data_IF_128967289052
#
_entry.id   IF_128967289052
#
_cell.length_a   1.000
_cell.length_b   1.000
_cell.length_c   1.000
_cell.angle_alpha   90.00
_cell.angle_beta   90.00
_cell.angle_gamma   90.00
#
_symmetry.space_group_name_H-M   'P 1'
#
loop_
_entity.id
_entity.type
_entity.pdbx_description
1 polymer ?
#
# COMPACT_ATOMS: atom_id res chain seq x y z
N UNK A 1 5.37 -34.00 -8.93
CA UNK A 1 4.37 -33.51 -7.66
C UNK A 1 4.41 -32.20 -7.42
N UNK A 2 5.21 -31.67 -7.02
CA UNK A 2 4.71 -29.82 -6.79
C UNK A 2 4.71 -29.14 -8.01
N UNK A 3 5.08 -28.91 -9.04
CA UNK A 3 5.13 -28.19 -10.18
C UNK A 3 3.23 -28.78 -10.68
N UNK A 4 2.53 -29.81 -10.55
CA UNK A 4 1.20 -30.33 -10.88
C UNK A 4 0.62 -29.20 -10.03
N UNK A 5 0.59 -28.63 -8.84
CA UNK A 5 -0.55 -27.74 -8.02
C UNK A 5 -0.76 -26.34 -8.75
N UNK A 6 0.49 -25.89 -9.14
CA UNK A 6 0.35 -24.66 -10.08
C UNK A 6 0.21 -24.44 -10.76
N UNK A 7 0.27 -25.15 -12.16
CA UNK A 7 -0.16 -25.58 -13.00
C UNK A 7 -1.85 -25.82 -13.50
N UNK A 8 -2.49 -27.00 -12.50
CA UNK A 8 -3.73 -26.83 -12.16
C UNK A 8 -4.55 -25.72 -12.08
N UNK A 9 -3.37 -24.67 -11.17
CA UNK A 9 -4.44 -23.47 -10.87
C UNK A 9 -4.29 -22.33 -11.89
N UNK A 10 -3.48 -22.58 -12.37
CA UNK A 10 -3.22 -21.31 -13.79
C UNK A 10 -4.12 -22.12 -14.59
N UNK A 11 -4.45 -23.19 -14.96
CA UNK A 11 -5.13 -24.07 -15.84
C UNK A 11 -6.57 -23.96 -15.68
N UNK A 12 -7.01 -23.83 -14.14
CA UNK A 12 -8.43 -23.55 -13.68
C UNK A 12 -8.33 -22.41 -13.95
N UNK A 13 -7.95 -21.49 -13.73
CA UNK A 13 -7.59 -19.83 -13.93
C UNK A 13 -8.30 -19.39 -15.28
N UNK A 14 -7.47 -20.19 -16.39
CA UNK A 14 -7.98 -20.06 -17.75
C UNK A 14 -9.40 -20.69 -18.09
N UNK A 15 -9.59 -21.70 -17.92
CA UNK A 15 -10.72 -22.14 -17.74
C UNK A 15 -11.92 -20.96 -17.28
N UNK A 16 -11.78 -20.70 -16.12
CA UNK A 16 -12.98 -19.60 -15.31
C UNK A 16 -12.88 -18.51 -15.88
N UNK A 17 -11.43 -17.89 -16.94
CA UNK A 17 -11.63 -16.98 -17.51
C UNK A 17 -12.29 -16.93 -19.04
N UNK A 18 -12.26 -18.10 -19.61
CA UNK A 18 -12.74 -18.23 -20.95
C UNK A 18 -14.44 -18.16 -20.76
N UNK A 19 -15.12 -18.67 -19.79
CA UNK A 19 -16.25 -18.81 -19.34
C UNK A 19 -17.02 -17.59 -19.09
N UNK A 20 -16.10 -16.38 -18.30
CA UNK A 20 -16.17 -15.10 -17.83
C UNK A 20 -16.11 -13.89 -19.19
N UNK A 21 -14.93 -14.13 -20.30
CA UNK A 21 -14.57 -13.32 -20.97
C UNK A 21 -15.85 -12.85 -22.20
N UNK A 22 -17.28 -13.58 -22.38
CA UNK A 22 -18.26 -13.12 -23.36
C UNK A 22 -19.27 -11.92 -21.99
N UNK A 23 -18.78 -11.91 -20.88
CA UNK A 23 -19.24 -11.13 -19.93
C UNK A 23 -19.47 -9.31 -20.02
N UNK A 24 -20.49 -8.74 -20.05
CA UNK A 24 -20.53 -7.51 -20.80
C UNK A 24 -20.21 -6.60 -19.39
N UNK A 25 -20.35 -5.09 -19.40
CA UNK A 25 -20.18 -4.65 -18.59
C UNK A 25 -20.57 -4.51 -17.30
N UNK A 26 -21.64 -4.66 -17.21
CA UNK A 26 -22.40 -4.58 -16.11
C UNK A 26 -22.89 -5.98 -15.58
N UNK A 27 -22.11 -7.19 -16.03
CA UNK A 27 -22.00 -8.31 -15.61
C UNK A 27 -20.68 -8.57 -14.91
N UNK A 28 -19.55 -7.40 -15.24
CA UNK A 28 -18.30 -7.94 -14.91
C UNK A 28 -18.41 -6.94 -12.80
N UNK A 29 -19.50 -5.84 -13.38
CA UNK A 29 -19.78 -4.71 -12.15
C UNK A 29 -20.21 -5.48 -11.27
N UNK A 30 -21.27 -6.41 -11.38
CA UNK A 30 -22.30 -7.06 -10.63
C UNK A 30 -21.09 -8.24 -9.66
N UNK A 31 -20.56 -8.57 -11.02
CA UNK A 31 -19.05 -9.52 -9.97
C UNK A 31 -18.20 -9.13 -9.07
N UNK A 32 -17.22 -8.13 -9.33
CA UNK A 32 -17.17 -7.25 -9.01
C UNK A 32 -17.22 -6.89 -7.33
N UNK A 33 -18.55 -6.17 -7.49
CA UNK A 33 -19.55 -6.00 -6.43
C UNK A 33 -19.85 -7.17 -5.48
N UNK A 34 -19.78 -8.60 -5.84
CA UNK A 34 -19.64 -9.54 -5.30
C UNK A 34 -18.60 -9.82 -4.81
N UNK A 35 -17.62 -9.53 -4.65
CA UNK A 35 -16.33 -9.54 -4.46
C UNK A 35 -16.09 -8.70 -2.93
N UNK A 36 -16.57 -7.12 -3.23
CA UNK A 36 -16.18 -6.59 -2.45
C UNK A 36 -17.28 -6.49 -1.49
N UNK A 37 -18.15 -7.46 -1.61
CA UNK A 37 -19.87 -7.57 -0.55
C UNK A 37 -19.38 -8.72 0.13
N UNK A 38 -18.50 -9.66 0.15
CA UNK A 38 -17.96 -10.90 0.36
C UNK A 38 -16.99 -10.57 1.91
N UNK A 39 -16.30 -9.13 1.63
CA UNK A 39 -16.09 -8.99 2.88
C UNK A 39 -16.35 -7.51 3.30
N UNK A 40 -16.65 -6.56 2.97
CA UNK A 40 -17.34 -5.03 3.79
C UNK A 40 -18.42 -5.95 4.70
N UNK A 41 -19.37 -6.64 4.66
CA UNK A 41 -20.47 -7.30 5.82
C UNK A 41 -19.46 -7.22 6.94
N UNK A 42 -19.91 -6.84 8.23
CA UNK A 42 -19.55 -6.17 9.39
C UNK A 42 -18.99 -7.51 10.14
N UNK A 43 -19.70 -8.46 10.07
CA UNK A 43 -19.59 -10.02 10.18
C UNK A 43 -18.42 -10.54 9.87
N UNK A 44 -17.98 -10.98 8.67
CA UNK A 44 -16.76 -11.47 7.93
C UNK A 44 -15.66 -10.06 8.27
N UNK A 45 -15.88 -9.20 7.82
CA UNK A 45 -14.71 -8.09 8.15
C UNK A 45 -14.24 -8.28 9.52
N UNK A 46 -15.10 -8.68 10.37
CA UNK A 46 -14.65 -8.54 12.04
C UNK A 46 -13.79 -10.28 11.87
N UNK A 47 -14.66 -11.41 11.82
CA UNK A 47 -13.56 -12.39 11.83
C UNK A 47 -12.47 -12.45 11.07
N UNK A 48 -11.98 -11.87 9.66
CA UNK A 48 -11.42 -11.62 9.23
C UNK A 48 -10.41 -10.68 9.97
N UNK A 49 -10.61 -9.71 10.27
CA UNK A 49 -9.50 -9.40 10.98
C UNK A 49 -9.21 -9.83 12.24
N UNK A 50 -10.04 -10.65 12.98
CA UNK A 50 -9.43 -11.24 14.15
C UNK A 50 -8.47 -12.21 14.16
N UNK A 51 -8.80 -13.22 13.02
CA UNK A 51 -7.86 -13.87 12.36
C UNK A 51 -6.49 -13.55 11.72
N UNK A 52 -6.57 -12.21 11.39
CA UNK A 52 -5.23 -11.87 10.56
C UNK A 52 -4.34 -11.46 12.10
N UNK A 53 -5.03 -11.09 13.08
CA UNK A 53 -3.99 -10.17 13.99
C UNK A 53 -3.97 -11.90 14.55
N UNK A 54 -4.49 -12.61 14.85
CA UNK A 54 -4.18 -13.86 15.55
C UNK A 54 -3.22 -14.82 14.59
N UNK A 55 -3.13 -14.25 13.55
CA UNK A 55 -1.53 -15.56 12.84
C UNK A 55 -0.61 -14.60 12.52
N UNK A 56 -0.64 -13.64 12.62
CA UNK A 56 0.32 -12.56 11.89
C UNK A 56 0.86 -11.76 13.17
N UNK A 57 -0.17 -11.42 14.43
CA UNK A 57 0.77 -10.59 15.67
C UNK A 57 0.56 -9.22 15.53
N UNK A 58 -0.07 -8.55 14.01
CA UNK A 58 0.41 -7.24 13.77
C UNK A 58 -0.71 -6.74 13.30
N UNK A 59 -0.80 -5.49 14.19
CA UNK A 59 -1.78 -4.30 14.35
C UNK A 59 -3.11 -4.69 15.36
N UNK A 60 -3.91 -4.25 14.99
CA UNK A 60 -5.19 -4.34 15.89
C UNK A 60 -6.35 -4.36 15.09
N UNK A 61 -7.23 -5.62 16.15
CA UNK A 61 -8.29 -5.64 15.36
C UNK A 61 -9.75 -4.95 15.13
N UNK A 62 -10.32 -3.39 16.11
CA UNK A 62 -11.24 -2.62 15.41
C UNK A 62 -10.14 -1.96 14.09
N UNK A 63 -8.70 -1.40 14.01
CA UNK A 63 -8.25 -1.03 13.02
C UNK A 63 -8.47 -1.86 11.61
N UNK A 64 -8.14 -3.01 11.94
CA UNK A 64 -8.41 -3.82 10.94
C UNK A 64 -9.26 -3.94 9.85
N UNK A 65 -10.12 -4.27 10.93
CA UNK A 65 -11.93 -4.00 10.33
C UNK A 65 -12.54 -3.07 9.83
N UNK A 66 -11.74 -1.69 10.29
CA UNK A 66 -12.14 -0.28 9.31
C UNK A 66 -11.32 -0.11 7.92
N UNK A 67 -9.87 -0.96 7.82
CA UNK A 67 -9.20 -0.96 6.68
C UNK A 67 -9.81 -1.89 5.79
N UNK A 68 -10.34 -3.09 6.13
CA UNK A 68 -10.64 -4.01 5.01
C UNK A 68 -11.84 -3.80 4.71
N UNK A 69 -13.10 -2.68 5.33
CA UNK A 69 -14.08 -2.58 5.18
C UNK A 69 -13.73 -0.77 3.92
N UNK A 70 -12.96 -0.05 4.18
CA UNK A 70 -13.04 1.30 3.41
C UNK A 70 -12.02 1.19 2.65
N UNK A 71 -10.78 0.13 2.76
CA UNK A 71 -10.47 0.13 1.46
C UNK A 71 -10.95 -0.72 0.24
N UNK A 72 -11.87 -2.08 0.96
CA UNK A 72 -12.66 -2.60 -0.15
C UNK A 72 -14.05 -1.53 -0.79
N UNK A 73 -14.35 -0.91 -0.16
CA UNK A 73 -15.52 -0.35 -0.74
C UNK A 73 -15.00 1.48 -1.62
N UNK A 74 -13.46 1.49 -0.94
CA UNK A 74 -13.09 2.80 -1.76
C UNK A 74 -12.13 1.95 -3.16
N UNK A 75 -11.97 0.84 -3.06
CA UNK A 75 -11.58 0.09 -4.71
C UNK A 75 -13.02 0.03 -5.13
N UNK A 76 -14.25 -0.27 -4.72
CA UNK A 76 -15.39 -0.49 -5.51
C UNK A 76 -15.79 0.60 -5.99
N UNK A 77 -15.59 1.54 -5.36
CA UNK A 77 -16.11 3.26 -5.93
C UNK A 77 -15.41 3.03 -7.20
N UNK A 78 -14.13 3.05 -7.33
CA UNK A 78 -13.16 3.65 -8.74
C UNK A 78 -13.06 2.59 -9.66
N UNK A 79 -13.77 1.61 -9.08
CA UNK A 79 -13.94 0.32 -10.06
C UNK A 79 -15.14 0.42 -10.74
N UNK A 80 -16.23 0.78 -10.44
CA UNK A 80 -17.62 1.64 -10.99
C UNK A 80 -17.62 2.23 -11.72
N UNK A 81 -16.79 3.47 -11.62
CA UNK A 81 -16.63 4.80 -12.40
C UNK A 81 -15.95 4.24 -13.77
N UNK A 82 -15.56 3.01 -13.96
CA UNK A 82 -14.37 2.67 -15.65
C UNK A 82 -15.16 1.57 -16.29
N UNK A 83 -15.07 1.82 -17.88
CA UNK A 83 -15.28 0.80 -18.18
C UNK A 83 -13.73 0.39 -18.47
N UNK A 84 -13.97 -1.02 -18.52
CA UNK A 84 -12.92 -2.32 -19.02
C UNK A 84 -13.44 -3.67 -19.65
N UNK A 85 -14.59 -3.16 -20.48
CA UNK A 85 -15.22 -4.38 -21.43
C UNK A 85 -15.75 -3.69 -22.60
N UNK A 86 -15.18 -4.05 -23.94
CA UNK A 86 -15.43 -3.55 -25.21
C UNK A 86 -14.38 -1.73 -25.28
N UNK A 87 -14.83 -1.07 -25.77
CA UNK A 87 -14.79 0.21 -26.44
C UNK A 87 -14.46 0.48 -25.10
N UNK A 88 -13.35 1.35 -24.24
CA UNK A 88 -13.05 2.06 -23.30
C UNK A 88 -12.55 3.58 -23.87
N UNK A 89 -11.94 3.77 -24.98
CA UNK A 89 -12.18 5.09 -25.75
C UNK A 89 -12.37 5.44 -26.72
N UNK A 90 -12.73 6.15 -27.36
CA UNK A 90 -12.83 6.74 -28.62
C UNK A 90 -12.61 8.49 -29.06
N UNK A 91 -11.98 8.09 -29.67
CA UNK A 91 -11.07 9.85 -30.21
C UNK A 91 -10.81 10.21 -31.79
N UNK A 92 -12.15 10.45 -32.27
CA UNK A 92 -12.21 10.61 -33.56
C UNK A 92 -11.26 11.99 -34.37
N UNK A 93 -10.97 12.54 -33.37
CA UNK A 93 -9.73 13.48 -34.00
C UNK A 93 -8.15 13.07 -34.26
N UNK A 94 -8.39 12.29 -33.41
CA UNK A 94 -7.07 11.04 -33.67
C UNK A 94 -7.27 9.85 -34.05
N UNK A 95 -7.96 9.68 -34.58
CA UNK A 95 -8.62 8.31 -35.46
C UNK A 95 -8.43 7.04 -34.55
N UNK A 96 -8.48 7.79 -33.34
CA UNK A 96 -7.92 6.13 -32.33
C UNK A 96 -9.37 5.40 -31.60
N UNK A 97 -9.50 4.65 -31.62
CA UNK A 97 -10.72 3.74 -30.73
C UNK A 97 -9.71 2.92 -30.45
N UNK A 98 -9.73 2.50 -28.57
CA UNK A 98 -9.40 1.43 -27.89
C UNK A 98 -10.17 0.52 -27.10
N UNK A 99 -9.79 -1.11 -27.33
CA UNK A 99 -10.61 -1.93 -26.81
C UNK A 99 -9.75 -2.17 -25.50
N UNK A 100 -10.52 -2.74 -24.45
CA UNK A 100 -9.73 -3.51 -22.93
C UNK A 100 -10.19 -4.86 -23.39
N UNK A 101 -8.70 -5.66 -23.28
CA UNK A 101 -8.32 -6.73 -23.22
C UNK A 101 -8.04 -7.51 -21.83
N UNK A 102 -8.70 -8.92 -21.15
CA UNK A 102 -7.88 -9.53 -20.12
C UNK A 102 -6.17 -9.46 -20.52
N UNK A 103 -5.14 -9.32 -19.30
CA UNK A 103 -4.00 -9.46 -19.56
C UNK A 103 -3.76 -11.09 -19.45
N UNK A 104 -4.57 -11.79 -18.59
CA UNK A 104 -4.67 -13.49 -18.64
C UNK A 104 -4.79 -13.50 -16.93
N UNK A 105 -3.75 -14.65 -16.61
CA UNK A 105 -4.03 -15.40 -14.90
C UNK A 105 -2.84 -14.84 -14.40
N UNK A 106 -3.45 -13.90 -13.14
CA UNK A 106 -2.63 -12.90 -12.86
C UNK A 106 -2.08 -13.73 -11.25
N UNK A 107 -0.52 -14.17 -11.05
CA UNK A 107 -0.27 -14.25 -9.85
C UNK A 107 -0.09 -12.71 -9.21
N UNK A 108 -0.71 -12.85 -7.29
CA UNK A 108 -0.52 -11.58 -6.69
C UNK A 108 -0.14 -11.74 -5.60
N UNK A 109 1.03 -11.68 -5.58
CA UNK A 109 1.46 -11.96 -4.10
C UNK A 109 1.64 -10.92 -3.02
N UNK A 110 1.34 -11.07 -1.67
CA UNK A 110 0.68 -10.51 -0.54
C UNK A 110 1.45 -10.45 0.62
N UNK A 111 1.42 -9.59 1.62
CA UNK A 111 2.39 -9.70 2.87
C UNK A 111 1.01 -9.88 3.67
N UNK A 112 2.21 -9.86 5.12
CA UNK A 112 1.74 -10.88 6.23
C UNK A 112 0.92 -9.05 6.64
N UNK A 113 1.30 -8.31 6.43
CA UNK A 113 0.96 -6.76 7.00
C UNK A 113 -0.75 -6.63 6.63
N UNK A 114 -1.15 -7.39 5.72
CA UNK A 114 -2.44 -6.78 4.96
C UNK A 114 -3.10 -8.30 4.60
N UNK A 115 -3.31 -9.25 4.94
CA UNK A 115 -3.69 -10.78 4.33
C UNK A 115 -4.95 -10.93 4.10
N UNK A 116 -5.72 -9.81 4.48
CA UNK A 116 -7.15 -9.80 3.89
C UNK A 116 -7.18 -8.52 2.99
N UNK A 117 -7.08 -7.62 2.95
CA UNK A 117 -7.52 -6.28 2.48
C UNK A 117 -6.74 -6.32 1.03
N UNK A 118 -4.97 -7.03 1.12
CA UNK A 118 -4.45 -6.58 -0.15
C UNK A 118 -5.04 -7.68 -1.26
N UNK A 119 -5.45 -8.86 -0.44
CA UNK A 119 -5.86 -10.03 -1.59
C UNK A 119 -7.17 -9.65 -2.00
N UNK A 120 -8.06 -9.25 -1.41
CA UNK A 120 -9.41 -8.66 -1.99
C UNK A 120 -9.50 -7.03 -2.87
N UNK A 121 -8.39 -6.49 -3.03
CA UNK A 121 -7.97 -5.44 -3.44
C UNK A 121 -7.28 -5.77 -5.56
N UNK A 122 -6.58 -6.73 -4.67
CA UNK A 122 -6.55 -7.35 -6.24
C UNK A 122 -6.95 -8.18 -6.65
N UNK A 123 -8.26 -9.06 -6.46
CA UNK A 123 -8.98 -9.90 -7.52
C UNK A 123 -10.12 -8.96 -7.67
N UNK A 124 -10.45 -8.01 -6.83
CA UNK A 124 -11.48 -6.72 -7.48
C UNK A 124 -10.80 -6.21 -8.60
N UNK A 125 -9.24 -5.87 -8.56
CA UNK A 125 -9.21 -5.64 -9.93
C UNK A 125 -8.57 -6.28 -10.83
N UNK A 126 -8.55 -7.82 -10.86
CA UNK A 126 -7.84 -8.46 -11.80
C UNK A 126 -9.41 -9.01 -12.57
N UNK A 127 -10.47 -9.31 -11.50
CA UNK A 127 -12.02 -9.84 -12.34
C UNK A 127 -12.81 -8.03 -12.75
N UNK A 128 -11.85 -7.30 -12.42
CA UNK A 128 -12.64 -6.12 -13.31
C UNK A 128 -12.27 -6.15 -14.59
N UNK A 129 -10.81 -6.46 -14.63
CA UNK A 129 -10.33 -6.47 -16.64
C UNK A 129 -10.68 -8.01 -17.20
N UNK A 130 -11.65 -8.98 -16.32
CA UNK A 130 -11.97 -10.42 -16.72
C UNK A 130 -11.06 -11.18 -16.78
N UNK A 131 -10.02 -11.27 -15.69
CA UNK A 131 -8.61 -11.60 -15.25
C UNK A 131 -9.31 -12.92 -14.64
N UNK A 132 -8.26 -13.67 -14.00
CA UNK A 132 -8.38 -14.96 -13.00
C UNK A 132 -7.31 -14.20 -12.20
N UNK A 133 -7.16 -14.63 -11.27
CA UNK A 133 -6.08 -14.43 -10.12
C UNK A 133 -5.89 -15.88 -9.27
N UNK A 134 -4.08 -15.68 -8.95
CA UNK A 134 -3.88 -16.95 -7.50
C UNK A 134 -3.50 -16.18 -6.90
N UNK A 135 -4.00 -15.90 -5.80
CA UNK A 135 -3.29 -15.16 -4.47
C UNK A 135 -1.99 -16.22 -4.03
N UNK A 136 -0.71 -15.50 -4.16
CA UNK A 136 0.41 -16.18 -3.56
C UNK A 136 0.70 -15.21 -1.79
N UNK A 137 -0.19 -15.72 -0.84
CA UNK A 137 0.04 -15.04 0.68
C UNK A 137 1.41 -15.17 1.11
N UNK A 138 2.07 -14.67 2.44
CA UNK A 138 2.91 -14.96 3.25
C UNK A 138 2.28 -16.14 4.31
N UNK A 139 3.26 -17.01 4.54
CA UNK A 139 3.38 -18.06 5.14
C UNK A 139 2.37 -17.53 6.56
N UNK A 140 2.81 -16.50 7.24
CA UNK A 140 2.00 -16.01 8.51
C UNK A 140 0.49 -15.49 8.25
N UNK A 141 0.31 -14.99 6.19
CA UNK A 141 -0.78 -14.05 6.28
C UNK A 141 -1.64 -15.38 5.82
N UNK A 142 -1.19 -15.99 5.29
CA UNK A 142 -1.87 -17.64 4.71
C UNK A 142 -3.47 -18.09 5.27
N UNK A 143 -3.60 -18.12 6.59
CA UNK A 143 -5.05 -18.39 6.74
C UNK A 143 -5.78 -17.93 6.95
N UNK A 144 -5.66 -16.57 7.23
CA UNK A 144 -6.87 -15.22 6.93
C UNK A 144 -6.99 -14.90 5.60
N UNK A 145 -5.90 -15.05 4.25
CA UNK A 145 -5.74 -14.96 3.04
C UNK A 145 -6.43 -16.25 2.63
N UNK A 146 -6.58 -17.34 2.90
CA UNK A 146 -7.35 -18.76 2.87
C UNK A 146 -8.73 -18.63 2.78
N UNK A 147 -9.03 -17.79 4.28
CA UNK A 147 -10.62 -18.18 4.28
C UNK A 147 -10.96 -16.43 3.44
N UNK A 148 -10.81 -15.37 3.12
CA UNK A 148 -10.63 -14.42 2.34
C UNK A 148 -11.29 -14.84 1.12
N UNK A 149 -10.18 -15.90 0.63
CA UNK A 149 -10.60 -16.18 -0.84
C UNK A 149 -11.56 -17.08 -0.81
N UNK A 150 -12.19 -18.35 0.28
CA UNK A 150 -13.04 -19.04 0.57
C UNK A 150 -14.44 -17.73 0.30
N UNK A 151 -14.37 -16.86 1.46
CA UNK A 151 -15.79 -15.99 0.92
C UNK A 151 -16.00 -15.38 -0.34
N UNK A 152 -14.92 -14.83 -0.82
CA UNK A 152 -14.79 -14.81 -2.37
C UNK A 152 -15.54 -15.26 -3.12
N UNK A 153 -15.08 -16.62 -3.25
CA UNK A 153 -15.17 -18.13 -4.05
C UNK A 153 -16.87 -18.29 -3.62
N UNK A 154 -17.66 -18.61 -2.24
CA UNK A 154 -18.84 -18.65 -2.25
C UNK A 154 -19.48 -16.74 -2.73
N UNK A 155 -19.07 -16.15 -2.70
CA UNK A 155 -20.13 -15.04 -3.51
C UNK A 155 -19.93 -14.88 -4.66
N UNK A 156 -18.50 -15.40 -5.24
CA UNK A 156 -18.77 -15.60 -6.83
C UNK A 156 -19.85 -16.83 -7.19
N UNK A 157 -20.05 -17.97 -6.66
CA UNK A 157 -21.16 -18.97 -7.00
C UNK A 157 -22.10 -18.20 -6.76
N UNK A 158 -22.47 -17.66 -5.73
CA UNK A 158 -24.30 -17.08 -5.45
C UNK A 158 -24.26 -16.01 -7.40
N UNK A 159 -23.87 -15.34 -7.18
CA UNK A 159 -24.09 -15.27 -8.82
C UNK A 159 -23.98 -15.88 -9.97
N UNK A 160 -23.33 -17.13 -9.64
CA UNK A 160 -23.41 -17.86 -10.95
C UNK A 160 -22.12 -16.95 -11.97
N UNK A 161 -21.07 -16.44 -10.69
CA UNK A 161 -19.68 -16.21 -11.33
C UNK A 161 -18.62 -17.80 -11.43
N UNK A 162 -17.82 -17.80 -12.39
CA UNK A 162 -17.07 -18.93 -11.86
C UNK A 162 -15.95 -18.71 -11.12
N UNK A 163 -16.35 -19.62 -9.76
CA UNK A 163 -15.51 -19.25 -8.50
C UNK A 163 -13.81 -19.33 -8.43
N UNK A 164 -13.12 -19.81 -9.40
CA UNK A 164 -11.78 -19.90 -9.59
C UNK A 164 -11.73 -18.63 -10.63
N UNK A 165 -12.02 -18.01 -10.94
CA UNK A 165 -11.57 -16.49 -11.35
C UNK A 165 -10.98 -16.08 -10.06
N UNK A 166 -11.03 -16.45 -8.81
CA UNK A 166 -9.99 -16.30 -7.70
C UNK A 166 -9.49 -17.56 -6.78
N UNK A 167 -8.85 -17.40 -6.50
CA UNK A 167 -7.40 -18.53 -5.98
C UNK A 167 -6.47 -18.91 -5.05
N UNK A 168 -6.28 -19.52 -4.29
CA UNK A 168 -5.08 -19.43 -3.32
C UNK A 168 -4.15 -20.17 -3.18
N UNK A 169 -2.88 -20.02 -3.19
CA UNK A 169 -1.51 -20.86 -3.79
C UNK A 169 -1.86 -21.83 -2.28
N UNK A 170 -2.64 -23.05 -2.26
CA UNK A 170 -2.44 -24.03 -0.90
C UNK A 170 -1.44 -24.03 -0.32
N UNK A 171 -1.43 -24.21 1.04
CA UNK A 171 -0.35 -24.60 2.57
C UNK A 171 0.24 -26.01 1.97
N UNK A 172 1.60 -26.37 2.41
CA UNK A 172 1.99 -25.24 2.75
C UNK A 172 2.93 -23.69 1.90
N UNK A 173 2.63 -22.91 1.83
CA UNK A 173 3.15 -21.80 1.38
C UNK A 173 4.99 -21.87 1.19
N UNK A 174 5.53 -21.87 0.52
CA UNK A 174 7.10 -22.02 -0.28
C UNK A 174 7.83 -20.76 -0.78
N UNK A 175 8.91 -20.26 -0.93
CA UNK A 175 9.59 -20.00 -1.80
C UNK A 175 9.65 -20.27 -3.33
N UNK A 176 9.78 -21.76 -3.09
CA UNK A 176 9.51 -22.34 -4.87
C UNK A 176 8.31 -22.25 -5.09
N UNK A 177 7.15 -22.30 -4.67
CA UNK A 177 5.98 -22.36 -5.60
C UNK A 177 5.87 -21.09 -5.82
N UNK A 178 6.03 -19.89 -4.68
CA UNK A 178 5.91 -18.77 -4.96
C UNK A 178 6.48 -18.32 -6.38
N UNK A 179 7.72 -18.85 -6.72
CA UNK A 179 8.57 -18.40 -7.73
C UNK A 179 7.89 -19.46 -9.07
N UNK A 180 7.15 -20.62 -8.98
CA UNK A 180 6.66 -21.37 -9.59
C UNK A 180 5.34 -20.99 -9.99
N UNK A 181 4.83 -20.17 -9.43
CA UNK A 181 3.45 -19.10 -9.55
C UNK A 181 3.57 -18.23 -9.95
N UNK A 182 4.78 -17.10 -10.11
CA UNK A 182 5.16 -16.05 -10.66
C UNK A 182 5.75 -16.41 -12.29
N UNK A 183 6.13 -17.81 -12.80
CA UNK A 183 7.51 -17.93 -13.86
C UNK A 183 5.81 -18.65 -14.73
N UNK A 184 4.75 -18.94 -13.86
CA UNK A 184 3.74 -19.37 -14.71
C UNK A 184 2.48 -18.54 -14.98
N UNK A 185 2.10 -17.43 -14.10
CA UNK A 185 1.08 -16.76 -14.77
C UNK A 185 1.03 -15.72 -15.73
N UNK A 186 0.61 -14.91 -16.68
CA UNK A 186 0.56 -13.68 -17.44
C UNK A 186 1.13 -12.81 -16.83
N UNK A 187 0.84 -12.46 -15.52
CA UNK A 187 0.98 -10.97 -15.17
C UNK A 187 1.74 -11.32 -13.61
N UNK A 188 2.68 -10.94 -12.82
CA UNK A 188 3.45 -10.92 -11.56
C UNK A 188 2.57 -9.49 -10.72
N UNK A 189 2.06 -9.34 -9.86
CA UNK A 189 1.74 -8.66 -9.43
C UNK A 189 2.28 -8.38 -7.49
N UNK A 190 3.40 -8.02 -6.92
CA UNK A 190 3.57 -8.06 -5.92
C UNK A 190 3.84 -6.80 -5.35
N UNK A 191 2.94 -7.33 -3.74
CA UNK A 191 2.84 -6.46 -2.53
C UNK A 191 3.64 -7.07 -1.17
N UNK A 192 4.99 -6.27 -0.75
CA UNK A 192 5.56 -6.98 0.17
C UNK A 192 6.95 -6.76 0.36
N UNK A 193 7.78 -7.88 0.68
CA UNK A 193 9.09 -7.63 0.96
C UNK A 193 10.20 -7.33 -0.78
N UNK A 194 11.42 -6.65 -0.17
CA UNK A 194 11.79 -6.62 -1.54
C UNK A 194 12.45 -7.26 -2.36
N UNK A 195 12.78 -8.41 -1.42
CA UNK A 195 13.55 -10.17 -1.95
C UNK A 195 12.43 -10.85 -3.10
N UNK A 196 10.84 -9.91 -2.60
CA UNK A 196 9.69 -10.66 -3.59
C UNK A 196 9.53 -10.10 -4.69
N UNK A 197 9.67 -8.78 -4.32
CA UNK A 197 10.13 -7.93 -5.74
C UNK A 197 10.76 -8.17 -6.51
N UNK A 198 12.40 -7.98 -6.26
CA UNK A 198 13.40 -8.75 -6.90
C UNK A 198 13.10 -10.44 -7.74
N UNK A 199 12.36 -11.09 -7.06
CA UNK A 199 11.98 -12.29 -7.99
C UNK A 199 11.07 -12.27 -8.54
N UNK A 200 10.22 -11.51 -8.50
CA UNK A 200 9.14 -10.97 -9.74
C UNK A 200 10.01 -10.37 -10.86
N UNK A 201 10.72 -9.23 -10.67
CA UNK A 201 11.23 -8.95 -11.78
C UNK A 201 12.01 -9.62 -12.49
N UNK A 202 13.01 -11.22 -11.33
CA UNK A 202 13.83 -11.72 -12.38
C UNK A 202 12.85 -13.34 -12.82
N UNK A 203 11.62 -13.19 -12.85
CA UNK A 203 10.65 -14.29 -13.16
C UNK A 203 9.99 -14.88 -14.72
N UNK A 204 10.67 -13.80 -15.01
CA UNK A 204 11.21 -13.72 -16.71
C UNK A 204 8.94 -13.48 -17.17
N UNK A 205 7.96 -13.23 -16.25
CA UNK A 205 6.96 -12.51 -16.57
C UNK A 205 6.99 -11.38 -16.50
N UNK A 206 6.04 -11.00 -17.12
CA UNK A 206 5.85 -9.11 -16.87
C UNK A 206 5.00 -8.78 -15.66
N UNK A 207 5.55 -7.51 -14.55
CA UNK A 207 5.65 -7.87 -13.61
C UNK A 207 5.42 -6.42 -12.80
N UNK A 208 4.53 -5.89 -11.91
CA UNK A 208 4.64 -4.92 -11.39
C UNK A 208 4.93 -5.01 -9.64
N UNK A 209 5.97 -4.67 -9.08
CA UNK A 209 6.18 -4.29 -7.64
C UNK A 209 6.44 -3.19 -7.16
N UNK A 210 5.69 -3.19 -6.07
CA UNK A 210 5.60 -1.40 -5.01
C UNK A 210 6.81 -2.04 -3.71
N UNK A 211 7.61 -0.90 -3.99
CA UNK A 211 8.44 -0.41 -3.15
C UNK A 211 8.28 -0.20 -1.46
N UNK A 212 9.11 -0.47 -0.72
CA UNK A 212 9.18 -0.17 0.62
C UNK A 212 8.93 1.09 1.17
N UNK A 213 8.02 1.71 2.09
CA UNK A 213 7.73 3.11 2.35
C UNK A 213 8.83 3.57 3.33
N UNK A 214 8.92 4.78 3.33
CA UNK A 214 10.04 5.55 4.48
C UNK A 214 9.63 7.05 4.63
N UNK A 215 8.51 7.34 5.05
CA UNK A 215 6.94 8.39 5.03
C UNK A 215 8.01 9.65 5.95
N UNK A 216 8.52 10.83 5.50
CA UNK A 216 8.94 12.10 6.36
C UNK A 216 7.22 12.85 5.58
N UNK A 217 7.22 13.48 6.75
CA UNK A 217 6.35 14.94 6.43
C UNK A 217 6.74 15.96 7.22
N UNK A 218 6.29 17.13 6.31
CA UNK A 218 7.18 18.41 6.97
C UNK A 218 5.80 19.01 8.04
N UNK A 219 5.61 19.47 8.73
CA UNK A 219 5.64 20.47 9.75
C UNK A 219 6.04 22.05 9.27
N UNK A 220 5.23 22.51 8.41
CA UNK A 220 5.77 23.83 7.94
C UNK A 220 5.27 25.48 9.07
N UNK A 221 5.72 26.36 9.36
CA UNK A 221 6.11 27.48 10.15
C UNK A 221 4.29 27.79 10.20
N UNK A 222 3.62 27.71 8.85
CA UNK A 222 2.41 28.44 8.45
C UNK A 222 1.62 27.53 8.50
N UNK A 223 1.66 26.14 9.48
CA UNK A 223 0.77 24.79 9.66
C UNK A 223 -0.52 25.78 10.81
N UNK A 224 -1.79 24.99 10.33
CA UNK A 224 -2.43 24.50 11.73
C UNK A 224 -2.10 23.54 12.48
N UNK A 225 -1.25 23.43 13.68
CA UNK A 225 -0.15 22.73 14.39
C UNK A 225 -1.11 21.27 14.89
N UNK A 226 -2.38 22.33 15.67
CA UNK A 226 -3.35 21.08 15.92
C UNK A 226 -3.72 20.39 15.29
N UNK A 227 -4.27 20.54 14.37
CA UNK A 227 -4.80 19.74 12.45
C UNK A 227 -3.69 18.99 12.27
N UNK A 228 -2.52 19.50 12.54
CA UNK A 228 -1.44 18.78 11.52
C UNK A 228 -0.53 17.32 13.18
N UNK A 229 -0.89 17.64 13.87
CA UNK A 229 -0.64 16.70 15.27
C UNK A 229 -1.67 15.63 14.80
N UNK A 230 -2.95 16.34 15.31
CA UNK A 230 -4.10 14.89 15.57
C UNK A 230 -4.13 14.16 14.21
N UNK A 231 -3.85 14.72 12.64
CA UNK A 231 -3.93 13.79 11.38
C UNK A 231 -2.42 12.87 11.12
N UNK A 232 -1.76 13.48 11.88
CA UNK A 232 -0.21 12.88 11.95
C UNK A 232 -0.38 11.73 13.20
N UNK A 233 -1.10 11.87 14.54
CA UNK A 233 -1.57 10.87 15.75
C UNK A 233 -2.31 9.53 14.45
N UNK A 234 -3.65 10.22 14.22
CA UNK A 234 -4.75 9.28 13.56
C UNK A 234 -3.81 8.60 12.51
N UNK A 235 -3.11 8.40 11.82
CA UNK A 235 -2.43 8.10 10.41
C UNK A 235 -1.01 6.95 11.34
N UNK A 236 -0.17 7.73 12.31
CA UNK A 236 0.89 6.85 12.98
C UNK A 236 0.11 5.96 13.97
N UNK A 237 -1.00 6.31 14.36
CA UNK A 237 -1.53 5.25 15.51
C UNK A 237 -2.40 3.92 14.80
N UNK A 238 -2.99 3.98 13.56
CA UNK A 238 -3.86 3.36 12.85
C UNK A 238 -3.05 2.08 12.12
N UNK A 239 -3.59 0.93 12.73
CA UNK A 239 -3.17 -0.07 12.74
C UNK A 239 -1.72 -0.43 13.58
N UNK A 240 -1.58 -0.22 14.81
CA UNK A 240 -0.08 -0.01 15.25
C UNK A 240 1.01 -0.18 13.87
N UNK A 241 1.26 1.13 12.73
CA UNK A 241 1.95 1.43 11.85
C UNK A 241 2.13 0.89 10.94
N UNK A 242 1.13 -0.55 10.70
CA UNK A 242 1.82 -1.66 10.14
C UNK A 242 1.66 -1.57 8.36
N UNK A 243 1.29 -0.32 7.85
CA UNK A 243 1.50 0.48 6.34
C UNK A 243 2.39 1.19 6.26
N UNK A 244 3.07 0.78 5.15
CA UNK A 244 4.29 1.79 4.66
C UNK A 244 4.29 3.07 4.13
N UNK A 245 2.49 4.04 4.80
CA UNK A 245 2.61 5.06 4.16
C UNK A 245 2.26 5.64 5.96
N UNK A 246 2.35 5.03 6.53
CA UNK A 246 2.79 5.71 8.02
C UNK A 246 3.75 6.90 7.68
N UNK A 247 3.74 7.44 8.80
CA UNK A 247 4.24 8.67 9.01
C UNK A 247 5.54 7.93 9.64
N UNK A 248 6.40 8.36 8.85
CA UNK A 248 8.11 7.44 9.70
C UNK A 248 8.98 8.27 10.44
N UNK A 249 9.05 9.48 9.58
CA UNK A 249 9.70 10.72 10.46
C UNK A 249 8.72 11.99 10.35
N UNK A 250 8.71 12.87 11.18
CA UNK A 250 8.17 14.26 11.38
C UNK A 250 9.49 15.51 11.12
N UNK A 251 9.12 16.05 10.33
CA UNK A 251 10.75 17.58 10.14
C UNK A 251 9.82 18.52 10.81
N UNK A 252 10.03 19.23 11.81
CA UNK A 252 9.82 20.27 12.13
C UNK A 252 10.76 21.96 12.17
N UNK A 253 9.54 22.55 11.09
CA UNK A 253 10.35 24.11 10.61
C UNK A 253 11.02 24.57 11.95
N UNK A 254 12.34 25.18 12.37
CA UNK A 254 12.89 26.33 13.77
C UNK A 254 11.74 27.00 14.66
N UNK A 255 11.16 27.48 13.65
CA UNK A 255 10.19 29.01 14.01
C UNK A 255 8.58 28.33 15.01
N UNK A 256 8.62 27.11 14.39
CA UNK A 256 7.33 26.87 15.06
C UNK A 256 7.69 25.10 15.81
N UNK A 257 9.01 24.56 16.15
CA UNK A 257 9.71 23.42 17.03
C UNK A 257 8.64 23.15 17.76
N UNK A 258 8.94 24.10 18.74
CA UNK A 258 8.56 23.87 20.80
C UNK A 258 6.85 23.72 20.39
N UNK A 259 6.18 24.64 19.72
CA UNK A 259 4.78 24.26 19.64
C UNK A 259 4.12 23.32 18.90
N UNK A 260 5.19 22.49 18.14
CA UNK A 260 4.52 21.76 16.98
C UNK A 260 4.82 20.28 17.98
N UNK A 261 6.07 20.41 18.87
CA UNK A 261 6.24 19.31 19.72
C UNK A 261 5.52 19.40 20.56
N UNK A 262 4.82 20.53 21.63
CA UNK A 262 3.88 20.37 22.03
C UNK A 262 2.19 20.01 21.84
N UNK A 263 1.96 20.19 20.19
CA UNK A 263 0.73 19.93 19.73
C UNK A 263 0.87 18.50 19.66
N UNK A 264 1.89 18.01 18.99
CA UNK A 264 2.02 16.27 18.77
C UNK A 264 2.20 15.52 20.37
N UNK A 265 2.89 16.23 21.34
CA UNK A 265 2.38 15.63 22.81
C UNK A 265 1.00 15.45 23.47
N UNK A 266 0.40 16.92 23.01
CA UNK A 266 -1.30 16.58 23.15
C UNK A 266 -1.85 15.89 22.42
N UNK A 267 -1.44 15.70 21.38
CA UNK A 267 -2.19 14.29 20.41
C UNK A 267 -1.90 13.18 20.85
N UNK A 268 -1.23 12.70 21.91
CA UNK A 268 -0.88 11.73 22.42
C UNK A 268 0.26 11.01 22.42
N UNK A 269 1.45 12.05 21.51
CA UNK A 269 2.79 11.80 21.82
C UNK A 269 3.52 11.35 22.46
N UNK A 270 4.39 10.97 22.76
CA UNK A 270 5.79 10.44 24.59
C UNK A 270 6.96 10.94 24.08
N UNK A 271 7.29 12.46 24.05
CA UNK A 271 8.65 12.51 24.17
C UNK A 271 9.87 11.91 25.09
N UNK A 272 10.53 10.88 23.95
CA UNK A 272 11.71 9.85 24.68
C UNK A 272 12.83 11.06 25.22
N UNK A 273 13.07 10.73 26.74
CA UNK A 273 14.67 10.84 26.97
C UNK A 273 16.18 9.91 26.16
N UNK A 274 17.30 10.90 26.14
CA UNK A 274 18.01 10.30 25.83
C UNK A 274 18.41 8.81 26.02
N UNK A 275 17.89 8.15 27.13
CA UNK A 275 18.18 6.72 28.12
C UNK A 275 17.05 6.13 26.80
N UNK A 276 16.03 6.30 27.13
CA UNK A 276 14.88 5.64 26.23
C UNK A 276 14.96 5.54 24.66
N UNK A 277 15.55 6.38 24.04
CA UNK A 277 15.64 6.64 22.66
C UNK A 277 17.18 5.04 22.69
N UNK A 278 17.61 4.85 23.50
CA UNK A 278 18.95 3.85 23.86
C UNK A 278 18.28 2.80 24.03
N UNK A 279 17.08 2.71 24.55
CA UNK A 279 16.70 1.31 24.72
C UNK A 279 15.63 1.06 23.16
N UNK A 280 15.10 2.14 22.85
CA UNK A 280 14.05 1.55 21.66
C UNK A 280 15.35 1.14 20.45
N UNK A 281 16.94 2.00 20.28
CA UNK A 281 17.53 1.38 19.78
C UNK A 281 17.73 -0.08 19.49
N UNK A 282 17.87 -0.65 20.93
CA UNK A 282 18.70 -2.03 21.42
C UNK A 282 17.46 -2.79 20.77
N UNK A 283 16.46 -2.73 21.38
CA UNK A 283 15.34 -3.59 21.25
C UNK A 283 14.24 -3.18 19.75
N UNK A 284 14.13 -2.57 18.98
CA UNK A 284 13.58 -2.07 17.84
C UNK A 284 14.58 -2.94 16.79
N UNK A 285 15.91 -2.83 16.81
CA UNK A 285 16.85 -3.69 15.94
C UNK A 285 17.59 -4.66 16.68
N UNK A 286 17.31 -5.87 16.36
CA UNK A 286 18.54 -6.54 16.43
C UNK A 286 19.09 -7.41 15.18
N UNK A 287 20.44 -7.86 15.45
CA UNK A 287 21.25 -8.30 14.29
C UNK A 287 21.08 -7.26 13.24
N UNK A 288 20.66 -6.40 13.28
CA UNK A 288 20.60 -5.41 11.97
C UNK A 288 19.22 -5.30 11.16
N UNK A 289 18.26 -6.03 12.06
CA UNK A 289 16.83 -6.40 11.04
C UNK A 289 16.40 -5.67 12.34
N UNK A 290 14.65 -5.21 11.58
CA UNK A 290 13.71 -4.82 12.81
C UNK A 290 13.48 -6.34 13.54
N UNK A 291 12.91 -6.03 15.08
CA UNK A 291 12.97 -7.18 15.76
C UNK A 291 11.19 -7.42 15.32
N UNK A 292 10.94 -8.53 15.14
CA UNK A 292 9.64 -9.12 14.57
C UNK A 292 8.82 -9.16 15.91
N UNK A 293 8.87 -9.05 17.26
CA UNK A 293 8.32 -9.02 17.71
C UNK A 293 7.93 -7.53 19.03
N UNK A 294 8.08 -6.53 17.89
CA UNK A 294 8.17 -5.59 18.33
C UNK A 294 7.38 -4.06 17.41
N UNK A 295 7.09 -4.80 15.61
CA UNK A 295 7.16 -4.29 14.69
C UNK A 295 5.20 -4.02 14.99
N UNK A 296 4.46 -3.64 15.09
CA UNK A 296 3.02 -3.41 14.11
C UNK A 296 2.25 -3.71 16.05
N UNK A 297 3.05 -3.44 17.05
CA UNK A 297 2.53 -3.81 17.94
C UNK A 297 2.21 -2.67 18.86
N UNK A 298 0.96 -2.66 19.96
CA UNK A 298 0.14 -2.04 20.82
C UNK A 298 1.30 -1.12 21.85
N UNK A 299 1.02 0.17 21.69
CA UNK A 299 1.96 1.11 22.51
C UNK A 299 2.80 0.80 24.04
N UNK A 300 1.91 0.22 24.84
CA UNK A 300 1.87 -0.43 25.78
C UNK A 300 3.09 -1.70 25.95
N UNK A 301 2.77 -2.93 24.99
CA UNK A 301 3.18 -3.83 24.65
C UNK A 301 5.09 -3.45 24.73
N UNK A 302 4.78 -2.47 23.45
CA UNK A 302 6.47 -2.05 23.24
C UNK A 302 6.96 -1.25 23.98
N UNK A 303 6.53 -0.73 24.54
CA UNK A 303 7.23 0.13 25.67
C UNK A 303 7.49 -0.47 27.17
N UNK A 304 7.07 -1.68 27.44
CA UNK A 304 7.48 -2.69 28.19
C UNK A 304 8.18 -3.51 27.47
N UNK A 305 8.49 -3.84 26.61
CA UNK A 305 9.72 -4.42 25.94
C UNK A 305 10.68 -4.05 25.83
N UNK A 306 10.93 -2.79 25.56
CA UNK A 306 11.65 -1.72 25.08
C UNK A 306 12.57 -0.86 26.83
N UNK A 307 11.75 -1.36 27.98
CA UNK A 307 12.02 -0.99 28.65
C UNK A 307 11.72 0.40 29.58
N UNK A 308 10.68 1.32 28.47
CA UNK A 308 10.14 2.85 28.70
C UNK A 308 9.39 2.75 30.48
N UNK A 309 9.17 3.95 30.68
CA UNK A 309 8.42 4.37 31.59
C UNK A 309 7.41 4.29 31.73
N UNK A 310 6.98 3.91 32.87
CA UNK A 310 5.40 4.00 32.87
C UNK A 310 4.35 4.86 32.16
N UNK A 311 4.87 6.15 32.26
CA UNK A 311 4.48 7.24 30.67
C UNK A 311 4.11 6.84 29.70
N UNK A 312 5.04 6.17 28.91
CA UNK A 312 5.84 5.81 28.06
C UNK A 312 4.32 5.21 27.47
N UNK A 313 4.10 4.12 28.72
CA UNK A 313 2.76 2.70 28.12
C UNK A 313 1.94 3.26 28.07
N UNK A 314 1.52 4.14 28.75
CA UNK A 314 -0.11 5.18 28.33
C UNK A 314 0.32 6.07 26.98
N UNK A 315 1.12 6.06 26.59
CA UNK A 315 1.30 7.33 25.16
C UNK A 315 0.61 6.10 24.17
N UNK A 316 0.39 7.36 23.25
CA UNK A 316 -0.19 6.51 21.32
C UNK A 316 0.99 6.36 20.67
N UNK A 317 2.16 6.73 20.74
CA UNK A 317 3.04 7.01 19.77
C UNK A 317 4.40 7.02 20.45
N UNK A 318 5.64 6.98 19.79
CA UNK A 318 6.48 7.53 20.83
C UNK A 318 7.72 8.49 19.68
N UNK A 319 8.31 9.61 20.51
CA UNK A 319 8.93 10.58 19.47
C UNK A 319 10.06 10.64 19.62
N UNK A 320 10.86 10.02 18.79
CA UNK A 320 12.35 9.88 19.21
C UNK A 320 13.23 11.14 18.42
N UNK A 321 13.38 12.13 18.86
CA UNK A 321 14.33 13.31 18.48
C UNK A 321 15.88 12.81 17.67
N UNK A 322 16.55 12.87 16.49
CA UNK A 322 17.89 12.88 15.91
C UNK A 322 17.87 13.85 15.19
N UNK A 323 19.36 14.12 14.69
CA UNK A 323 19.95 14.84 14.21
C UNK A 323 20.54 14.02 12.89
N UNK A 324 20.64 12.92 12.99
CA UNK A 324 21.16 11.89 11.72
C UNK A 324 20.42 11.26 10.47
N UNK A 325 20.23 12.21 9.45
CA UNK A 325 19.23 11.45 8.64
C UNK A 325 19.60 10.89 7.40
N UNK A 326 20.82 10.15 7.78
CA UNK A 326 21.65 9.28 6.32
C UNK A 326 21.47 7.81 7.31
N UNK A 327 22.23 6.75 6.64
CA UNK A 327 22.63 5.80 7.13
C UNK A 327 23.47 5.12 8.25
N UNK A 328 24.18 6.33 9.05
CA UNK A 328 24.26 6.58 10.48
C UNK A 328 23.16 6.28 11.47
N UNK A 329 22.18 6.57 10.80
CA UNK A 329 20.91 6.44 12.40
C UNK A 329 19.77 5.46 11.41
N UNK A 330 20.12 4.69 12.54
CA UNK A 330 18.80 3.75 12.73
C UNK A 330 17.24 4.05 12.34
N UNK A 331 17.19 5.54 13.07
CA UNK A 331 15.69 6.45 12.96
C UNK A 331 15.39 7.04 11.61
N UNK A 332 16.44 6.86 10.83
CA UNK A 332 16.31 7.16 9.83
C UNK A 332 15.52 6.57 8.82
N UNK A 333 16.06 5.25 9.12
CA UNK A 333 15.17 3.77 8.36
C UNK A 333 13.64 3.63 8.66
N UNK A 334 12.69 2.82 7.67
CA UNK A 334 11.62 2.52 8.46
C UNK A 334 11.77 1.84 9.29
N UNK A 335 10.60 1.85 10.38
CA UNK A 335 10.33 1.21 11.72
C UNK A 335 8.91 0.11 11.93
N UNK A 336 8.08 0.87 10.99
CA UNK A 336 6.84 -0.21 10.93
C UNK A 336 6.37 -0.25 12.45
N UNK A 337 6.30 0.49 13.45
CA UNK A 337 6.32 0.45 14.35
C UNK A 337 5.62 2.12 14.73
N UNK A 338 5.52 2.27 16.09
CA UNK A 338 4.61 3.47 16.84
C UNK A 338 5.86 4.54 17.02
N UNK A 339 6.85 4.08 16.97
CA UNK A 339 8.10 5.40 16.88
C UNK A 339 8.18 6.20 15.82
N UNK A 340 8.02 7.47 16.03
CA UNK A 340 8.12 8.69 15.23
C UNK A 340 9.27 9.29 15.53
N UNK A 341 10.24 9.49 14.28
CA UNK A 341 11.15 9.86 14.44
C UNK A 341 11.08 11.85 14.30
N UNK A 342 11.61 12.43 15.26
CA UNK A 342 11.37 13.94 14.74
C UNK A 342 13.11 14.82 14.65
N UNK A 343 12.80 15.53 13.57
CA UNK A 343 13.84 16.26 13.04
C UNK A 343 13.70 17.83 13.16
N UNK A 344 14.56 18.82 13.65
CA UNK A 344 14.56 19.97 13.82
C UNK A 344 15.26 20.52 12.39
N UNK A 345 14.41 21.07 11.45
CA UNK A 345 14.99 21.75 10.20
C UNK A 345 15.09 23.12 10.84
N UNK A 346 16.30 24.08 9.72
CA UNK A 346 16.61 25.64 10.18
C UNK A 346 15.19 26.30 9.56
N UNK A 347 14.99 25.84 8.35
CA UNK A 347 14.05 26.56 7.37
C UNK A 347 13.60 25.37 6.23
N UNK A 348 12.70 25.70 5.49
CA UNK A 348 12.17 24.82 4.29
C UNK A 348 13.13 24.47 3.37
N UNK A 349 14.51 24.94 3.00
CA UNK A 349 15.36 24.41 2.38
C UNK A 349 16.29 23.22 3.16
N UNK A 350 16.43 23.17 4.49
CA UNK A 350 16.89 22.61 5.42
C UNK A 350 15.82 21.03 5.53
N UNK A 351 14.62 21.78 5.67
CA UNK A 351 13.65 20.29 5.46
C UNK A 351 13.70 19.43 4.06
N UNK A 352 14.02 20.55 2.90
CA UNK A 352 13.86 19.18 1.83
C UNK A 352 15.28 18.70 1.87
N UNK A 353 16.42 19.03 2.37
CA UNK A 353 17.41 18.22 3.08
C UNK A 353 17.26 17.13 3.67
N UNK A 354 17.06 17.41 4.95
CA UNK A 354 16.55 15.76 5.34
C UNK A 354 15.73 14.94 4.86
N UNK A 355 14.80 15.47 3.96
CA UNK A 355 13.51 14.38 3.33
C UNK A 355 14.24 13.75 2.60
N UNK A 356 15.43 14.35 1.56
CA UNK A 356 16.32 13.81 0.52
C UNK A 356 17.05 12.79 1.66
N UNK A 357 17.80 13.27 2.61
CA UNK A 357 18.86 12.48 3.22
C UNK A 357 17.80 10.72 3.83
N UNK A 358 16.59 11.21 4.45
CA UNK A 358 15.52 9.89 4.78
C UNK A 358 15.42 9.11 4.06
N UNK A 359 14.94 9.91 2.76
CA UNK A 359 14.47 8.52 1.46
C UNK A 359 15.62 7.98 0.55
N UNK A 360 17.09 8.73 1.09
CA UNK A 360 18.09 8.24 0.78
C UNK A 360 18.40 6.82 1.07
N UNK A 361 18.19 6.61 2.56
CA UNK A 361 18.05 5.67 3.55
C UNK A 361 17.10 4.38 2.96
N UNK A 362 15.73 4.82 2.64
CA UNK A 362 14.85 3.83 2.08
C UNK A 362 13.98 5.03 1.68
N UNK A 363 12.87 4.36 0.58
CA UNK A 363 11.83 4.88 0.60
C UNK A 363 11.58 5.66 -0.68
N UNK A 364 12.36 5.38 -1.37
CA UNK A 364 12.98 6.53 -2.30
C UNK A 364 11.67 6.21 -3.31
N UNK A 365 10.82 7.16 -4.05
CA UNK A 365 9.87 7.02 -5.07
C UNK A 365 8.81 7.26 -3.85
N UNK A 366 8.48 6.97 -3.41
CA UNK A 366 7.11 6.43 -2.12
C UNK A 366 6.04 7.40 -1.92
N UNK A 367 6.38 8.01 -1.20
CA UNK A 367 5.80 9.52 -0.64
C UNK A 367 6.40 10.06 0.35
N UNK A 368 5.87 12.12 0.46
CA UNK A 368 6.20 12.42 1.57
C UNK A 368 4.77 13.26 1.61
N UNK A 369 4.92 14.12 3.03
CA UNK A 369 3.95 14.85 3.21
C UNK A 369 4.72 16.49 3.87
N UNK A 370 3.20 17.06 3.74
CA UNK A 370 3.54 18.40 4.21
C UNK A 370 1.90 19.13 5.12
N UNK A 371 2.52 19.52 5.79
CA UNK A 371 1.19 20.38 7.09
C UNK A 371 1.70 21.65 6.46
N UNK A 372 1.00 22.41 6.01
CA UNK A 372 1.39 23.67 5.51
C UNK A 372 0.04 24.84 5.18
N UNK A 373 -0.19 25.99 5.67
CA UNK A 373 -0.63 27.04 4.42
C UNK A 373 -0.61 27.46 3.34
N UNK A 374 1.14 27.10 3.23
CA UNK A 374 1.93 28.24 2.16
C UNK A 374 1.86 27.05 0.86
N UNK A 375 1.15 27.21 -0.15
CA UNK A 375 1.06 26.25 -1.35
C UNK A 375 2.58 26.28 -2.53
N UNK A 376 3.01 27.23 -2.36
CA UNK A 376 4.64 27.44 -2.84
C UNK A 376 5.32 25.81 -2.33
N UNK A 377 5.34 25.78 -0.77
CA UNK A 377 5.96 25.00 -0.01
C UNK A 377 5.77 23.58 -0.36
N UNK A 378 4.58 23.33 -0.91
CA UNK A 378 4.11 22.17 -1.62
C UNK A 378 4.54 22.11 -2.62
N UNK A 379 4.53 23.04 -3.38
CA UNK A 379 4.91 22.58 -5.13
C UNK A 379 6.48 22.53 -4.99
N UNK A 380 7.31 23.10 -4.44
CA UNK A 380 8.66 23.03 -4.27
C UNK A 380 8.68 21.18 -4.00
N UNK A 381 8.06 20.79 -2.92
CA UNK A 381 8.27 18.95 -2.84
C UNK A 381 7.97 18.48 -3.72
N UNK A 382 6.54 18.59 -4.60
CA UNK A 382 6.73 17.75 -5.50
C UNK A 382 7.58 18.22 -6.94
N UNK A 383 8.42 19.20 -6.62
CA UNK A 383 9.48 19.48 -7.85
C UNK A 383 10.77 18.64 -7.49
N UNK A 384 10.92 19.23 -6.04
CA UNK A 384 12.53 18.45 -5.54
C UNK A 384 12.48 17.31 -5.18
N UNK A 385 11.52 16.66 -4.77
CA UNK A 385 11.46 15.22 -4.23
C UNK A 385 11.38 14.47 -4.79
N UNK A 386 11.87 13.28 -5.08
CA UNK A 386 11.82 12.09 -5.88
C UNK A 386 11.21 11.23 -5.57
N UNK A 387 9.58 11.13 -5.13
CA UNK A 387 8.70 10.48 -4.62
C UNK A 387 7.52 11.24 -5.76
N UNK A 388 6.28 9.90 -5.85
CA UNK A 388 5.40 9.47 -6.54
C UNK A 388 4.36 10.34 -6.14
N UNK A 389 4.01 10.52 -4.63
CA UNK A 389 2.60 11.65 -3.71
C UNK A 389 3.52 12.07 -2.70
N UNK A 390 3.23 13.24 -3.00
CA UNK A 390 3.44 14.61 -2.05
C UNK A 390 1.79 14.62 -1.65
N UNK A 391 1.56 14.64 -0.14
CA UNK A 391 0.74 14.67 0.61
C UNK A 391 0.15 15.83 1.40
N UNK A 392 -0.72 16.71 1.13
CA UNK A 392 -0.61 18.03 1.66
C UNK A 392 -2.03 18.35 2.37
N UNK A 393 -1.56 18.22 4.33
CA UNK A 393 -2.82 18.55 5.04
C UNK A 393 -3.45 17.27 5.05
N UNK A 394 -2.88 16.06 4.63
CA UNK A 394 -3.79 15.11 5.06
C UNK A 394 -3.04 13.80 5.74
N UNK A 395 -4.13 12.90 6.78
CA UNK A 395 -3.58 11.75 7.71
C UNK A 395 -2.77 10.67 6.59
N UNK A 396 -1.46 10.52 6.30
CA UNK A 396 -0.64 9.46 5.43
C UNK A 396 -1.30 9.10 4.95
N UNK A 397 -1.43 7.70 6.25
CA UNK A 397 -1.90 6.45 6.17
C UNK A 397 -3.04 6.12 5.51
N UNK A 398 -4.25 7.36 5.53
CA UNK A 398 -5.50 7.21 5.08
C UNK A 398 -5.48 8.02 3.39
N UNK A 399 -4.44 8.84 2.99
CA UNK A 399 -4.18 9.34 2.10
C UNK A 399 -3.29 8.91 0.58
N UNK A 400 -2.78 8.25 1.24
CA UNK A 400 -1.72 8.13 -0.38
C UNK A 400 -2.21 6.69 -0.99
N UNK A 401 -2.62 5.27 -0.24
CA UNK A 401 -3.63 4.60 -1.09
C UNK A 401 -4.70 5.10 -1.24
N UNK A 402 -5.42 6.08 -1.74
CA UNK A 402 -6.67 6.80 -1.81
C UNK A 402 -7.42 6.97 -0.81
N UNK A 403 -7.81 8.28 -1.16
CA UNK A 403 -9.03 8.33 -0.12
C UNK A 403 -10.50 9.18 -0.36
N UNK A 404 -11.50 9.08 0.16
CA UNK A 404 -13.15 9.79 -0.35
C UNK A 404 -13.28 11.37 -0.41
N UNK A 405 -11.89 11.78 0.38
CA UNK A 405 -11.65 13.45 -0.02
C UNK A 405 -10.53 13.41 -0.49
N UNK A 406 -9.84 12.86 -1.74
CA UNK A 406 -8.51 13.30 -2.51
C UNK A 406 -8.47 12.20 -4.18
N UNK A 407 -8.76 13.08 -4.63
CA UNK A 407 -7.97 12.08 -6.38
C UNK A 407 -7.28 11.06 -6.84
N UNK A 408 -6.31 10.18 -5.28
CA UNK A 408 -5.87 8.85 -5.80
C UNK A 408 -6.90 7.95 -5.89
N UNK A 409 -6.18 7.44 -7.17
CA UNK A 409 -7.52 5.55 -6.50
C UNK A 409 -6.70 4.74 -5.34
N UNK A 410 -7.70 4.20 -4.77
CA UNK A 410 -7.85 3.30 -3.90
C UNK A 410 -7.09 1.94 -3.89
N UNK A 411 -5.77 1.77 -3.33
CA UNK A 411 -5.22 0.70 -3.52
C UNK A 411 -4.26 0.01 -1.56
N UNK A 412 -3.89 -0.97 -2.16
CA UNK A 412 -2.86 -1.28 -0.93
C UNK A 412 -1.57 -1.44 -1.84
N UNK A 413 -1.64 -0.63 -3.11
CA UNK A 413 -0.33 -1.01 -3.75
C UNK A 413 -0.06 0.30 -4.42
N UNK A 414 1.26 0.56 -3.87
CA UNK A 414 1.89 2.31 -4.62
C UNK A 414 2.83 1.91 -5.29
N UNK A 415 2.66 2.10 -6.56
CA UNK A 415 4.22 2.55 -7.03
C UNK A 415 5.01 3.34 -6.66
N UNK A 416 6.51 2.95 -6.57
CA UNK A 416 7.35 4.06 -6.56
C UNK A 416 8.09 4.41 -7.60
N UNK A 417 7.69 4.24 -8.92
CA UNK A 417 8.48 4.76 -10.02
C UNK A 417 9.87 4.09 -9.87
N UNK A 418 10.89 4.24 -10.89
CA UNK A 418 12.19 4.00 -11.26
C UNK A 418 13.08 4.47 -10.28
N UNK A 419 12.37 5.16 -9.20
CA UNK A 419 13.25 5.74 -8.36
C UNK A 419 13.41 5.19 -7.05
N UNK A 420 12.08 4.43 -6.85
CA UNK A 420 12.12 2.76 -5.89
C UNK A 420 12.35 1.67 -6.69
N UNK A 421 12.74 1.55 -8.05
CA UNK A 421 12.87 0.24 -8.60
C UNK A 421 11.68 -0.48 -8.92
N UNK A 422 10.83 0.28 -9.06
CA UNK A 422 9.29 -0.32 -9.86
C UNK A 422 8.96 0.21 -10.90
N UNK A 423 7.81 -0.67 -11.90
CA UNK A 423 7.75 -0.51 -13.19
C UNK A 423 6.47 0.94 -13.42
N UNK A 424 5.73 1.20 -12.42
CA UNK A 424 4.92 1.85 -12.14
C UNK A 424 4.86 3.22 -11.11
N UNK A 425 4.81 4.40 -11.69
CA UNK A 425 4.57 5.53 -11.18
C UNK A 425 3.24 6.04 -10.57
N UNK A 426 2.45 5.03 -9.80
CA UNK A 426 1.31 5.87 -9.96
C UNK A 426 0.70 4.32 -8.39
N UNK A 427 -0.71 4.87 -8.29
CA UNK A 427 -1.51 3.67 -7.15
C UNK A 427 -1.99 2.55 -8.13
N UNK A 428 -1.53 1.40 -7.76
CA UNK A 428 -2.26 0.37 -8.74
C UNK A 428 -3.42 0.21 -8.82
N UNK A 429 -4.07 0.44 -10.11
CA UNK A 429 -6.02 0.64 -10.39
C UNK A 429 -5.79 -0.61 -11.46
N UNK A 430 -7.38 -0.51 -12.22
CA UNK A 430 -7.71 -1.24 -13.33
C UNK A 430 -6.96 -1.74 -14.33
N UNK A 431 -6.06 -0.34 -14.55
CA UNK A 431 -5.24 -0.28 -15.65
C UNK A 431 -4.15 -1.48 -16.11
N UNK A 432 -3.79 -1.80 -15.38
CA UNK A 432 -2.64 -2.42 -15.09
C UNK A 432 -2.93 -3.95 -15.19
N UNK A 433 -4.31 -4.06 -15.40
CA UNK A 433 -4.71 -5.54 -15.31
C UNK A 433 -5.94 -5.25 -16.77
N UNK A 434 -5.72 -4.91 -17.58
CA UNK A 434 -6.52 -4.60 -18.92
C UNK A 434 -4.95 -4.52 -19.85
N UNK A 435 -4.82 -5.77 -21.55
CA UNK A 435 -4.19 -4.86 -22.30
C UNK A 435 -5.26 -3.84 -23.14
N UNK A 436 -4.36 -2.99 -23.38
CA UNK A 436 -5.37 -2.47 -25.21
C UNK A 436 -4.88 -2.51 -26.36
N UNK A 437 -5.93 -2.92 -27.40
CA UNK A 437 -6.14 -2.78 -28.30
C UNK A 437 -6.42 -1.45 -29.19
N UNK A 438 -5.11 -0.79 -29.74
CA UNK A 438 -5.26 0.21 -30.59
C UNK A 438 -6.55 -0.54 -31.87
N UNK A 439 -7.49 0.65 -32.24
CA UNK A 439 -7.85 0.74 -33.60
C UNK A 439 -7.29 1.72 -33.85
N UNK A 440 -6.57 1.88 -35.20
CA UNK A 440 -6.00 3.30 -36.07
C UNK A 440 -6.65 3.42 -36.77
N UNK A 441 -7.35 4.65 -37.63
CA UNK A 441 -7.75 5.02 -38.80
C UNK A 441 -7.03 6.36 -39.26
N UNK A 442 -6.81 6.74 -40.44
CA UNK A 442 -6.08 7.87 -41.11
C UNK A 442 -7.09 9.20 -40.56
N UNK A 443 -6.31 10.60 -40.47
CA UNK A 443 -6.86 11.54 -39.74
C UNK A 443 -5.91 12.19 -40.58
N UNK A 444 -6.39 13.51 -41.10
CA UNK A 444 -6.13 14.96 -41.83
C UNK A 444 -4.58 14.73 -41.24
N UNK A 445 -3.63 14.99 -42.16
CA UNK A 445 -2.10 14.92 -41.78
C UNK A 445 -1.42 16.26 -41.02
N UNK A 446 -0.55 15.79 -39.70
CA UNK A 446 -0.42 17.06 -39.34
C UNK A 446 0.87 16.83 -38.81
N UNK A 447 1.81 17.79 -39.77
CA UNK A 447 3.21 18.12 -39.41
C UNK A 447 3.75 19.35 -39.08
N UNK A 448 4.73 18.77 -38.00
CA UNK A 448 5.53 20.35 -37.49
C UNK A 448 5.75 21.36 -38.73
N UNK A 449 5.76 23.13 -38.37
CA UNK A 449 6.23 23.40 -39.05
C UNK A 449 7.55 23.92 -39.81
N UNK A 450 7.93 23.54 -40.64
CA UNK A 450 8.89 23.69 -42.00
C UNK A 450 9.70 24.85 -41.50
N UNK A 451 9.37 25.67 -40.74
CA UNK A 451 9.89 27.10 -40.11
C UNK A 451 10.83 27.26 -39.01
#
# INVERSE_FOLDING_TARGET
MKETIVKELIGRGREAMSLFLESNQARVDEVVTAIAWSIYQNENATQLARQAVENTGLGNVPDKIAKNQRKTFGTLRDLLRVRTVGIIDDDPRRGIVQYAKPVGVVAAITPSTNPVATPVNKAMMAVKGRNAVVIGPSPAGWPATATTVDLIRQELSRVDAPADLVQVLPAPVSKERTRQLMSAADLVVVTGSQNNVKSAYSSGTPAIGVGAGNVPVVIDSSADLAQAAQKICASKTFDNSTSCSSENAVILIDDVYDAAMEALVRAGGYRTSAKEKSQIETHLWVDGNLNPDLIARDSAVFARAAGLSDAAEKALFFMVEESHFSTDSRFADEKLSLVLTVYRARDFDDAIAIIQGVLGVKGRGHSCGIHTGNPEHARRLAEEIDVVRVLVNQAHTFGNGGSFDNGLNFTLSMGCGTWGGNSISENLSYRHFINVTHLSTTVEEDRPSEE
#
